data_IF_778984835148
#
_entry.id   IF_778984835148
#
_cell.length_a   1.000
_cell.length_b   1.000
_cell.length_c   1.000
_cell.angle_alpha   90.00
_cell.angle_beta   90.00
_cell.angle_gamma   90.00
#
_symmetry.space_group_name_H-M   'P 1'
#
loop_
_entity.id
_entity.type
_entity.pdbx_description
1 polymer ?
#
# COMPACT_ATOMS: atom_id res chain seq x y z
N UNK A 1 -4.56 19.63 -0.60
CA UNK A 1 -4.31 18.42 -1.50
C UNK A 1 -4.55 17.04 -0.89
N UNK A 2 -5.56 16.27 -1.13
CA UNK A 2 -6.13 15.22 -1.02
C UNK A 2 -4.95 14.81 0.15
N UNK A 3 -5.08 14.22 1.55
CA UNK A 3 -4.28 13.65 1.91
C UNK A 3 -4.01 12.13 1.32
N UNK A 4 -3.08 11.80 0.85
CA UNK A 4 -2.79 10.06 0.00
C UNK A 4 -3.54 9.04 1.14
N UNK A 5 -4.61 8.86 1.65
CA UNK A 5 -5.04 8.72 2.99
C UNK A 5 -6.63 8.20 2.47
N UNK A 6 -7.17 7.20 2.60
CA UNK A 6 -8.61 6.35 2.53
C UNK A 6 -8.62 6.30 4.19
N UNK A 7 -9.93 7.22 4.39
CA UNK A 7 -10.91 7.07 5.25
C UNK A 7 -12.26 6.38 5.50
N UNK A 8 -12.42 5.47 6.05
CA UNK A 8 -13.90 4.50 6.10
C UNK A 8 -14.37 5.42 6.47
N UNK A 9 -15.66 5.18 5.78
CA UNK A 9 -17.03 5.87 5.73
C UNK A 9 -18.30 5.28 6.65
N UNK A 10 -17.91 3.76 6.38
CA UNK A 10 -18.84 2.73 7.05
C UNK A 10 -17.81 1.85 7.88
N UNK A 11 -18.58 1.05 9.01
CA UNK A 11 -17.98 0.19 9.07
C UNK A 11 -18.30 -0.83 8.37
N UNK A 12 -17.08 -2.16 8.94
CA UNK A 12 -17.40 -2.98 7.27
C UNK A 12 -15.83 -3.78 7.37
N UNK A 13 -15.68 -5.33 6.56
CA UNK A 13 -14.34 -5.39 6.24
C UNK A 13 -14.50 -4.86 4.63
N UNK A 14 -13.33 -4.59 4.07
CA UNK A 14 -12.46 -3.29 3.33
C UNK A 14 -11.01 -4.61 2.73
N UNK A 15 -11.04 -5.02 1.28
CA UNK A 15 -10.39 -5.28 0.81
C UNK A 15 -9.23 -4.26 0.18
N UNK A 16 -7.85 -3.91 0.09
CA UNK A 16 -7.08 -3.34 -0.05
C UNK A 16 -5.72 -4.21 -0.96
N UNK A 17 -5.51 -3.58 -2.27
CA UNK A 17 -4.46 -4.39 -2.92
C UNK A 17 -3.38 -3.13 -3.69
N UNK A 18 -2.33 -3.55 -3.18
CA UNK A 18 -0.89 -2.93 -3.83
C UNK A 18 -0.14 -3.42 -4.62
N UNK A 19 -0.16 -3.16 -5.90
CA UNK A 19 0.58 -3.11 -6.80
C UNK A 19 1.96 -2.22 -7.26
N UNK A 20 3.64 -2.84 -7.22
CA UNK A 20 4.12 -1.64 -6.93
C UNK A 20 5.43 -2.55 -7.74
N UNK A 21 5.90 -1.74 -8.59
CA UNK A 21 7.09 -2.01 -9.91
C UNK A 21 8.27 -1.02 -8.88
N UNK A 22 9.55 -2.57 -8.46
CA UNK A 22 10.67 -2.07 -7.78
C UNK A 22 11.30 -1.32 -8.52
N UNK A 23 12.33 -0.50 -8.25
CA UNK A 23 13.80 0.39 -8.69
C UNK A 23 15.16 -0.76 -8.82
N UNK A 24 15.62 -0.65 -9.92
CA UNK A 24 16.80 -1.70 -10.06
C UNK A 24 17.80 -1.58 -8.85
N UNK A 25 18.25 -1.91 -8.31
CA UNK A 25 19.50 -2.28 -7.23
C UNK A 25 19.08 -1.35 -6.32
N UNK A 26 17.64 -0.90 -5.73
CA UNK A 26 17.48 -0.13 -4.76
C UNK A 26 16.04 -1.25 -3.93
N UNK A 27 16.00 -1.15 -2.59
CA UNK A 27 15.31 -1.82 -1.64
C UNK A 27 14.18 -1.45 -2.32
N UNK A 28 12.89 -2.49 -1.78
CA UNK A 28 11.51 -2.14 -2.71
C UNK A 28 11.11 -2.57 -0.63
N UNK A 29 10.73 -1.38 0.25
CA UNK A 29 10.05 -1.37 1.09
C UNK A 29 8.91 -1.26 1.62
N UNK A 30 7.59 -1.24 1.55
CA UNK A 30 6.16 -0.27 1.37
C UNK A 30 5.32 -1.03 1.96
N UNK A 31 4.48 -0.38 3.18
CA UNK A 31 3.73 -0.69 4.02
C UNK A 31 2.34 -0.02 3.74
N UNK A 32 1.45 -1.09 3.82
CA UNK A 32 0.24 -0.70 3.84
C UNK A 32 0.11 -0.32 5.35
N UNK A 33 -0.84 0.86 5.43
CA UNK A 33 -0.65 1.36 7.18
C UNK A 33 -2.08 1.25 7.36
N UNK A 34 -2.68 0.68 8.29
CA UNK A 34 -3.95 0.70 9.09
C UNK A 34 -3.98 2.12 10.75
N UNK A 35 -4.19 3.29 10.54
CA UNK A 35 -4.20 4.16 11.75
C UNK A 35 -2.47 4.11 11.29
N UNK A 36 -2.16 3.82 12.46
CA UNK A 36 -0.34 3.96 12.60
C UNK A 36 0.35 3.00 12.76
N UNK A 37 -0.55 2.11 12.54
CA UNK A 37 0.61 0.45 12.37
C UNK A 37 0.69 0.16 11.34
N UNK A 38 1.87 -0.78 10.67
CA UNK A 38 1.57 -1.44 9.65
C UNK A 38 0.85 -2.55 9.52
N UNK A 39 -0.04 -2.71 8.32
CA UNK A 39 -0.90 -3.78 8.51
C UNK A 39 -0.34 -4.11 7.65
N UNK A 40 0.43 -4.75 6.85
CA UNK A 40 0.81 -5.41 5.51
C UNK A 40 1.98 -5.15 5.04
N UNK A 41 3.06 -5.50 4.83
CA UNK A 41 4.87 -5.12 4.52
C UNK A 41 4.61 -5.88 2.67
N UNK A 42 5.02 -4.81 1.36
CA UNK A 42 5.39 -5.17 0.55
C UNK A 42 7.32 -5.65 0.35
N UNK A 43 8.03 -6.57 0.34
CA UNK A 43 9.48 -6.38 0.54
C UNK A 43 10.11 -7.38 -1.06
N UNK A 44 10.95 -6.56 -1.69
CA UNK A 44 11.78 -6.68 -2.23
C UNK A 44 13.36 -6.29 -1.87
N UNK A 45 14.07 -7.30 -1.76
CA UNK A 45 15.55 -7.42 -2.17
C UNK A 45 16.07 -6.06 -3.41
N UNK A 46 17.37 -5.70 -3.26
CA UNK A 46 17.97 -5.00 -4.43
C UNK A 46 18.20 -6.33 -5.54
N UNK A 47 17.68 -5.71 -6.90
CA UNK A 47 18.46 -6.79 -7.72
C UNK A 47 18.48 -6.06 -8.60
N UNK A 48 19.25 -6.84 -9.66
CA UNK A 48 19.58 -6.21 -11.52
C UNK A 48 18.19 -6.00 -12.43
N UNK A 49 17.54 -6.62 -11.56
CA UNK A 49 16.24 -6.89 -12.41
C UNK A 49 15.07 -6.17 -11.52
N UNK A 50 13.79 -5.37 -12.17
CA UNK A 50 12.87 -4.53 -11.87
C UNK A 50 11.95 -5.73 -11.83
N UNK A 51 10.88 -5.82 -10.59
CA UNK A 51 9.90 -7.04 -10.38
C UNK A 51 9.14 -6.03 -10.62
N UNK A 52 7.72 -6.95 -10.73
CA UNK A 52 6.09 -6.42 -10.32
C UNK A 52 6.16 -7.66 -8.84
N UNK A 53 5.20 -6.60 -8.30
CA UNK A 53 5.16 -7.54 -7.11
C UNK A 53 3.32 -6.42 -6.58
N UNK A 54 2.72 -7.73 -5.68
CA UNK A 54 1.20 -7.50 -5.42
C UNK A 54 1.32 -8.04 -4.08
N UNK A 55 0.59 -6.99 -3.21
CA UNK A 55 0.37 -7.49 -1.73
C UNK A 55 -0.85 -7.01 -1.41
N UNK A 56 -1.92 -7.90 -1.12
CA UNK A 56 -3.34 -7.70 -0.39
C UNK A 56 -3.41 -7.85 0.84
N UNK A 57 -4.37 -7.21 1.50
CA UNK A 57 -4.73 -7.23 2.70
C UNK A 57 -6.99 -7.04 2.86
N UNK A 58 -7.09 -8.04 3.69
CA UNK A 58 -8.59 -7.22 4.38
C UNK A 58 -8.69 -7.27 5.84
N UNK A 59 -9.21 -5.82 5.87
CA UNK A 59 -8.91 -5.25 7.13
C UNK A 59 -10.22 -5.09 7.77
N UNK A 60 -11.13 -4.87 8.75
CA UNK A 60 -11.84 -4.47 9.49
C UNK A 60 -12.03 -3.07 10.31
N UNK A 61 -12.84 -2.24 9.42
CA UNK A 61 -12.09 -0.42 9.52
C UNK A 61 -13.59 -0.18 10.69
N UNK A 62 -13.48 0.87 11.34
CA UNK A 62 -14.84 1.13 11.76
C UNK A 62 -14.80 3.06 10.88
N UNK A 63 -15.93 3.59 11.21
CA UNK A 63 -15.74 4.84 10.76
C UNK A 63 -14.70 5.99 10.92
N UNK A 64 -13.62 6.41 10.33
CA UNK A 64 -12.57 7.02 10.61
C UNK A 64 -11.78 6.82 10.59
N UNK A 65 -11.45 5.21 10.67
CA UNK A 65 -10.25 4.55 10.15
C UNK A 65 -9.54 5.04 9.17
N UNK A 66 -8.18 5.21 9.14
CA UNK A 66 -6.99 5.60 7.81
C UNK A 66 -6.20 4.44 7.51
N UNK A 67 -6.44 4.25 5.73
CA UNK A 67 -5.79 3.49 4.98
C UNK A 67 -4.93 3.89 4.12
N UNK A 68 -3.26 3.71 4.35
CA UNK A 68 -2.53 4.40 3.11
C UNK A 68 -1.27 3.60 3.46
N UNK A 69 -0.56 4.08 2.10
CA UNK A 69 0.56 3.32 1.91
C UNK A 69 2.16 4.69 2.13
N UNK A 70 2.46 3.99 2.46
CA UNK A 70 4.15 4.58 2.77
C UNK A 70 5.49 4.12 2.15
N UNK A 71 6.46 4.65 1.99
CA UNK A 71 7.64 3.87 2.11
C UNK A 71 8.78 3.91 3.38
N UNK A 72 8.96 2.78 3.47
CA UNK A 72 9.54 2.71 4.83
C UNK A 72 10.74 2.85 5.30
N UNK A 73 11.23 4.02 5.49
CA UNK A 73 12.83 4.95 5.72
C UNK A 73 13.53 4.18 7.18
N UNK A 74 15.15 3.66 6.28
CA UNK A 74 15.99 3.06 7.22
C UNK A 74 16.93 3.67 6.47
N UNK A 75 18.05 2.90 6.95
CA UNK A 75 19.56 3.35 6.63
C UNK A 75 20.07 3.22 4.90
N UNK A 76 18.67 1.70 4.42
CA UNK A 76 18.83 1.90 3.18
C UNK A 76 17.93 2.57 2.00
N UNK A 77 18.88 2.32 0.68
CA UNK A 77 18.09 3.55 0.01
C UNK A 77 17.24 2.46 -0.90
N UNK A 78 15.89 2.96 -0.72
CA UNK A 78 14.17 2.20 -0.09
C UNK A 78 13.81 2.77 -1.67
N UNK A 79 13.15 2.58 -2.92
CA UNK A 79 12.54 3.18 -4.01
C UNK A 79 11.65 2.52 -5.03
N UNK A 80 10.33 3.06 -5.03
CA UNK A 80 9.37 2.29 -6.24
C UNK A 80 9.61 3.37 -7.56
N UNK A 81 9.32 2.47 -8.87
CA UNK A 81 9.08 3.45 -10.02
C UNK A 81 8.22 3.14 -10.19
N UNK A 82 7.79 4.29 -10.95
CA UNK A 82 6.67 4.42 -12.57
C UNK A 82 7.71 5.57 -13.46
N UNK A 83 7.63 5.72 -14.35
CA UNK A 83 8.04 6.76 -15.53
C UNK A 83 7.20 7.42 -16.32
N UNK A 84 7.35 8.51 -17.31
CA UNK A 84 6.19 9.76 -17.51
C UNK A 84 5.00 9.41 -18.56
N UNK A 85 5.47 7.83 -18.85
CA UNK A 85 4.42 7.32 -19.91
C UNK A 85 3.71 6.33 -19.27
N UNK A 86 4.31 5.03 -18.35
CA UNK A 86 3.64 4.03 -17.94
C UNK A 86 3.82 4.33 -16.38
N UNK A 87 2.20 4.02 -15.94
CA UNK A 87 1.88 3.82 -14.46
C UNK A 87 1.54 2.48 -13.66
N UNK A 88 2.70 2.40 -13.09
CA UNK A 88 2.83 0.94 -12.83
C UNK A 88 2.29 0.46 -11.08
N UNK A 89 2.50 1.95 -10.30
CA UNK A 89 2.14 1.36 -8.89
C UNK A 89 0.63 2.21 -8.97
N UNK A 90 -0.18 0.80 -8.60
CA UNK A 90 -1.55 1.34 -8.23
C UNK A 90 -1.92 0.68 -6.49
N UNK A 91 -3.00 1.57 -5.74
CA UNK A 91 -3.04 1.22 -4.56
C UNK A 91 -4.53 1.64 -4.59
N UNK A 92 -5.68 0.49 -4.65
CA UNK A 92 -6.77 0.48 -4.51
C UNK A 92 -7.48 0.20 -3.12
N UNK A 93 -8.76 -0.32 -3.46
CA UNK A 93 -9.64 -0.73 -1.89
C UNK A 93 -10.98 -0.23 -2.35
N UNK A 94 -12.02 -1.36 -1.64
CA UNK A 94 -13.28 -1.26 -1.70
C UNK A 94 -13.72 -2.04 -0.53
N UNK A 95 -15.07 -1.63 -0.22
CA UNK A 95 -16.34 -2.49 0.73
C UNK A 95 -16.50 -3.96 0.45
N UNK A 96 -16.08 -4.39 1.45
CA UNK A 96 -16.58 -6.08 0.93
C UNK A 96 -17.84 -6.53 1.30
N UNK A 97 -18.43 -6.20 3.16
CA UNK A 97 -19.13 -6.32 3.40
C UNK A 97 -19.00 -5.49 4.66
N UNK A 98 -20.49 -4.60 5.05
CA UNK A 98 -20.65 -3.83 5.57
C UNK A 98 -20.99 -4.42 7.12
N UNK A 99 -20.69 -3.91 8.05
CA UNK A 99 -21.04 -4.78 9.65
C UNK A 99 -22.13 -3.94 9.61
N UNK A 100 -23.45 -4.68 10.40
CA UNK A 100 -24.45 -4.27 10.92
C UNK A 100 -24.42 -3.45 12.10
N UNK A 101 -25.13 -2.39 12.92
CA UNK A 101 -25.20 -2.69 14.06
C UNK A 101 -25.44 -2.90 15.43
#
# INVERSE_FOLDING_TARGET
MAAGRFVAPLRGLYFFSLNVHSWNFKETYVHVVHNEAAAVILYAQPSDRSIMQSQSVMLALAPGDHVWVRLFKRERENAVYSDDVDTYITFSGHLIKPEDD
#
